data_IF_032578499514
#
_entry.id   IF_032578499514
#
_cell.length_a   1.000
_cell.length_b   1.000
_cell.length_c   1.000
_cell.angle_alpha   90.00
_cell.angle_beta   90.00
_cell.angle_gamma   90.00
#
_symmetry.space_group_name_H-M   'P 1'
#
loop_
_entity.id
_entity.type
_entity.pdbx_description
1 polymer ?
#
# COMPACT_ATOMS: atom_id res chain seq x y z
N UNK A 1 24.91 -15.11 -44.08
CA UNK A 1 24.38 -14.72 -43.11
C UNK A 1 22.54 -14.28 -43.06
N UNK A 2 22.44 -15.17 -42.35
CA UNK A 2 20.84 -14.25 -42.04
C UNK A 2 21.54 -12.83 -40.85
N UNK A 3 20.86 -12.22 -41.44
CA UNK A 3 20.79 -10.78 -40.41
C UNK A 3 20.36 -11.13 -39.04
N UNK A 4 21.30 -10.64 -37.69
CA UNK A 4 21.10 -11.10 -36.45
C UNK A 4 19.95 -10.34 -36.38
N UNK A 5 18.84 -10.68 -35.21
CA UNK A 5 17.18 -10.11 -35.05
C UNK A 5 17.95 -8.92 -34.45
N UNK A 6 17.44 -7.74 -34.39
CA UNK A 6 17.62 -6.37 -33.47
C UNK A 6 17.87 -6.57 -32.61
N UNK A 7 18.86 -6.23 -31.80
CA UNK A 7 19.09 -6.26 -30.39
C UNK A 7 18.56 -5.48 -29.42
N UNK A 8 17.67 -5.98 -28.81
CA UNK A 8 16.84 -5.16 -27.09
C UNK A 8 16.23 -3.71 -27.56
N UNK A 9 14.82 -3.55 -28.52
CA UNK A 9 14.77 -2.37 -28.32
C UNK A 9 14.17 -2.11 -27.07
N UNK A 10 14.46 -0.88 -26.51
CA UNK A 10 14.52 -0.03 -25.25
C UNK A 10 13.12 -0.41 -24.75
N UNK A 11 12.99 -0.80 -23.16
CA UNK A 11 11.39 -0.78 -22.28
C UNK A 11 11.25 0.68 -22.49
N UNK A 12 9.89 1.18 -23.18
CA UNK A 12 9.70 2.51 -23.12
C UNK A 12 8.14 1.95 -21.75
N UNK A 13 7.67 3.06 -21.26
CA UNK A 13 6.51 3.48 -20.68
C UNK A 13 5.13 3.15 -21.50
N UNK A 14 5.60 3.09 -22.80
CA UNK A 14 4.01 2.86 -23.92
C UNK A 14 4.12 1.24 -24.02
N UNK A 15 5.08 0.82 -24.41
CA UNK A 15 5.39 -0.64 -24.42
C UNK A 15 4.47 -1.75 -23.31
N UNK A 16 5.69 -0.96 -22.00
CA UNK A 16 4.94 -1.02 -21.15
C UNK A 16 3.17 -1.49 -20.62
N UNK A 17 2.66 -0.32 -20.88
CA UNK A 17 1.31 0.03 -21.32
C UNK A 17 0.41 -1.17 -21.87
N UNK A 18 0.71 -1.53 -23.00
CA UNK A 18 0.29 -1.87 -24.28
C UNK A 18 0.32 -3.77 -23.74
N UNK A 19 1.70 -3.93 -23.10
CA UNK A 19 1.36 -5.31 -22.72
C UNK A 19 0.81 -5.67 -21.42
N UNK A 20 0.04 -4.60 -21.24
CA UNK A 20 -1.41 -5.01 -19.96
C UNK A 20 -2.34 -4.73 -20.72
N UNK A 21 -2.00 -4.67 -21.71
CA UNK A 21 -3.89 -4.05 -22.78
C UNK A 21 -3.93 -2.81 -22.63
N UNK A 22 -3.72 -2.30 -21.75
CA UNK A 22 -3.82 -0.21 -22.08
C UNK A 22 -3.04 -0.16 -22.91
N UNK A 23 -4.73 0.83 -23.58
CA UNK A 23 -3.83 2.03 -24.81
C UNK A 23 -3.47 3.13 -24.15
N UNK A 24 -2.54 4.03 -24.65
CA UNK A 24 -1.81 5.45 -24.30
C UNK A 24 -3.14 6.24 -23.90
N UNK A 25 -3.65 6.46 -25.31
CA UNK A 25 -4.99 7.29 -25.30
C UNK A 25 -6.27 7.47 -24.68
N UNK A 26 -6.30 5.99 -23.36
CA UNK A 26 -7.15 5.79 -22.35
C UNK A 26 -6.45 6.50 -21.19
N UNK A 27 -5.74 7.08 -20.86
CA UNK A 27 -5.30 7.58 -19.98
C UNK A 27 -5.66 9.76 -20.09
N UNK A 28 -5.95 10.07 -21.22
CA UNK A 28 -5.83 10.99 -21.52
C UNK A 28 -6.93 11.83 -20.77
N UNK A 29 -8.02 10.40 -20.05
CA UNK A 29 -9.01 11.17 -19.22
C UNK A 29 -9.02 11.27 -17.75
N UNK A 30 -7.95 10.64 -17.24
CA UNK A 30 -7.21 11.02 -15.65
C UNK A 30 -6.65 12.43 -15.77
N UNK A 31 -7.29 12.67 -14.60
CA UNK A 31 -6.54 14.23 -14.20
C UNK A 31 -5.47 14.17 -13.25
N UNK A 32 -5.07 13.20 -12.76
CA UNK A 32 -3.87 12.74 -12.37
C UNK A 32 -3.28 11.58 -12.13
N UNK A 33 -1.79 11.95 -11.46
CA UNK A 33 -0.96 10.44 -11.52
C UNK A 33 -1.58 9.30 -11.07
N UNK A 34 -2.05 9.61 -10.21
CA UNK A 34 -3.22 8.33 -9.37
C UNK A 34 -4.60 7.47 -9.63
N UNK A 35 -5.16 8.43 -10.67
CA UNK A 35 -5.99 8.51 -11.37
C UNK A 35 -5.72 7.53 -12.81
N UNK A 36 -4.17 7.66 -13.27
CA UNK A 36 -3.63 7.03 -14.35
C UNK A 36 -3.39 5.83 -13.78
N UNK A 37 -2.33 5.49 -12.88
CA UNK A 37 -1.90 4.74 -11.82
C UNK A 37 -3.26 3.49 -11.27
N UNK A 38 -4.65 3.95 -11.42
CA UNK A 38 -5.54 3.09 -11.30
C UNK A 38 -6.45 2.75 -12.08
N UNK A 39 -5.63 3.16 -13.37
CA UNK A 39 -5.94 2.55 -14.82
C UNK A 39 -5.14 1.25 -15.17
N UNK A 40 -4.08 1.97 -14.92
CA UNK A 40 -2.68 0.79 -15.05
C UNK A 40 -3.19 -0.20 -14.09
N UNK A 41 -2.68 -0.40 -12.84
CA UNK A 41 -3.74 -1.68 -11.61
C UNK A 41 -4.69 -2.48 -12.55
N UNK A 42 -5.69 -1.49 -12.50
CA UNK A 42 -6.95 -2.53 -13.34
C UNK A 42 -6.96 -2.96 -14.59
N UNK A 43 -5.90 -2.69 -15.54
CA UNK A 43 -5.58 -2.59 -16.85
C UNK A 43 -4.74 -4.63 -16.32
N UNK A 44 -3.24 -4.29 -15.47
CA UNK A 44 -2.94 -5.52 -14.71
C UNK A 44 -3.77 -6.29 -14.31
N UNK A 45 -4.28 -6.17 -13.39
CA UNK A 45 -5.17 -7.55 -12.67
C UNK A 45 -6.06 -8.32 -13.58
N UNK A 46 -6.45 -7.30 -14.41
CA UNK A 46 -7.22 -7.94 -15.15
C UNK A 46 -6.81 -9.07 -16.50
N UNK A 47 -5.15 -8.11 -16.92
CA UNK A 47 -4.88 -9.31 -17.55
C UNK A 47 -3.97 -10.44 -17.16
N UNK A 48 -3.47 -9.84 -15.71
CA UNK A 48 -2.56 -11.26 -14.99
C UNK A 48 -3.86 -12.30 -15.11
N UNK A 49 -4.80 -12.17 -14.46
CA UNK A 49 -5.89 -13.09 -14.46
C UNK A 49 -6.39 -13.91 -15.58
N UNK A 50 -6.16 -13.34 -16.82
CA UNK A 50 -6.63 -14.25 -17.96
C UNK A 50 -4.78 -14.86 -18.35
N UNK A 51 -4.08 -14.34 -18.16
CA UNK A 51 -2.79 -14.98 -18.96
C UNK A 51 -2.11 -16.27 -17.49
N UNK A 52 -2.60 -16.40 -16.47
CA UNK A 52 -2.03 -16.81 -15.30
C UNK A 52 -2.16 -18.52 -15.61
N UNK A 53 -0.93 -18.97 -14.97
CA UNK A 53 -0.65 -19.98 -15.15
C UNK A 53 -1.56 -21.49 -14.85
N UNK A 54 -1.61 -21.13 -13.06
CA UNK A 54 -2.66 -21.92 -12.59
C UNK A 54 -4.21 -22.12 -12.78
N UNK A 55 -4.60 -21.43 -14.35
CA UNK A 55 -5.86 -21.33 -14.62
C UNK A 55 -5.80 -21.82 -16.19
N UNK A 56 -4.42 -21.89 -16.82
CA UNK A 56 -4.10 -22.61 -17.97
C UNK A 56 -3.84 -21.67 -18.73
N UNK A 57 -3.30 -20.55 -17.86
CA UNK A 57 -2.64 -19.61 -19.13
C UNK A 57 -1.20 -19.73 -19.51
N UNK A 58 -0.35 -18.81 -20.26
CA UNK A 58 1.18 -18.97 -20.53
C UNK A 58 2.07 -18.18 -19.55
N UNK A 59 2.66 -19.04 -18.79
CA UNK A 59 3.43 -18.37 -17.81
C UNK A 59 4.73 -17.47 -18.30
N UNK A 60 4.97 -17.67 -19.65
CA UNK A 60 5.75 -16.54 -20.08
C UNK A 60 5.37 -15.61 -20.75
N UNK A 61 4.15 -15.60 -21.34
CA UNK A 61 2.99 -14.20 -21.16
C UNK A 61 2.92 -13.70 -20.34
N UNK A 62 2.93 -13.92 -18.89
CA UNK A 62 2.21 -13.50 -17.33
C UNK A 62 3.58 -13.01 -16.59
N UNK A 63 4.44 -13.27 -16.87
CA UNK A 63 6.06 -13.25 -16.47
C UNK A 63 6.64 -11.46 -17.34
N UNK A 64 6.12 -11.42 -18.79
CA UNK A 64 6.22 -10.27 -19.87
C UNK A 64 5.16 -9.10 -19.04
N UNK A 65 3.90 -9.78 -18.60
CA UNK A 65 3.24 -8.56 -18.05
C UNK A 65 3.40 -8.44 -16.49
N UNK A 66 3.66 -8.60 -15.75
CA UNK A 66 4.46 -8.66 -14.20
C UNK A 66 5.79 -7.39 -14.88
N UNK A 67 6.46 -8.09 -15.20
CA UNK A 67 7.83 -7.14 -15.54
C UNK A 67 7.61 -6.01 -15.85
N UNK A 68 6.19 -5.84 -16.87
CA UNK A 68 5.88 -4.33 -17.30
C UNK A 68 4.89 -3.80 -16.57
N UNK A 69 4.10 -4.47 -15.45
CA UNK A 69 3.79 -3.81 -14.28
C UNK A 69 5.07 -3.43 -13.17
N UNK A 70 5.90 -3.98 -13.24
CA UNK A 70 7.24 -3.75 -11.63
C UNK A 70 7.73 -2.76 -12.41
N UNK A 71 8.15 -2.52 -13.83
CA UNK A 71 8.49 -1.10 -14.81
C UNK A 71 7.60 -0.05 -14.52
N UNK A 72 6.44 -0.15 -14.36
CA UNK A 72 5.57 1.13 -14.26
C UNK A 72 5.62 1.89 -13.06
N UNK A 73 5.45 0.66 -12.17
CA UNK A 73 5.30 0.97 -10.88
C UNK A 73 6.17 1.98 -10.37
N UNK A 74 7.70 1.26 -10.48
CA UNK A 74 8.91 2.30 -10.56
C UNK A 74 8.89 3.75 -10.85
N UNK A 75 8.44 3.83 -12.01
CA UNK A 75 7.99 4.95 -12.75
C UNK A 75 7.05 6.02 -11.60
N UNK A 76 5.96 5.63 -10.98
CA UNK A 76 5.31 5.86 -10.69
C UNK A 76 5.45 6.21 -9.34
N UNK A 77 6.32 5.28 -8.47
CA UNK A 77 6.87 5.62 -7.70
C UNK A 77 8.00 6.87 -7.26
N UNK A 78 8.44 7.02 -8.58
CA UNK A 78 9.63 7.90 -9.15
C UNK A 78 8.80 9.23 -8.88
N UNK A 79 7.24 9.39 -9.77
CA UNK A 79 6.64 10.43 -9.98
C UNK A 79 6.04 10.98 -8.40
N UNK A 80 5.81 10.06 -7.66
CA UNK A 80 5.25 10.52 -6.12
C UNK A 80 6.31 10.98 -5.52
N UNK A 81 7.65 10.62 -5.19
CA UNK A 81 8.91 11.14 -4.43
C UNK A 81 9.32 12.34 -5.78
N UNK A 82 8.68 13.07 -6.52
CA UNK A 82 8.57 13.94 -7.17
C UNK A 82 7.89 14.82 -7.30
N UNK A 83 6.64 15.16 -6.67
CA UNK A 83 5.48 15.66 -7.24
C UNK A 83 5.60 16.94 -8.60
N UNK A 84 6.62 17.57 -7.94
CA UNK A 84 7.21 19.01 -8.95
C UNK A 84 7.35 18.68 -10.33
N UNK A 85 7.64 17.37 -10.51
CA UNK A 85 7.91 16.80 -12.03
C UNK A 85 7.03 16.70 -12.93
N UNK A 86 5.45 16.90 -12.59
CA UNK A 86 4.37 16.73 -13.52
C UNK A 86 4.25 15.44 -13.98
N UNK A 87 5.05 14.51 -13.62
CA UNK A 87 4.91 13.15 -14.24
C UNK A 87 3.56 12.56 -14.21
N UNK A 88 3.13 12.40 -15.72
CA UNK A 88 2.38 11.46 -16.01
C UNK A 88 2.78 10.14 -16.69
N UNK A 89 2.27 9.13 -17.12
CA UNK A 89 2.54 8.40 -17.80
C UNK A 89 2.22 8.51 -19.24
N UNK A 90 0.72 9.20 -19.45
CA UNK A 90 0.17 9.54 -20.61
C UNK A 90 1.54 10.72 -21.72
N UNK A 91 1.94 11.76 -20.62
CA UNK A 91 3.14 12.76 -21.06
C UNK A 91 4.31 11.85 -21.10
N UNK A 92 4.51 10.59 -20.36
CA UNK A 92 6.03 10.47 -20.86
C UNK A 92 6.23 8.86 -21.47
N UNK A 93 5.09 9.24 -22.23
CA UNK A 93 5.17 7.19 -23.27
C UNK A 93 6.05 6.90 -23.83
N UNK A 94 7.16 7.55 -24.12
CA UNK A 94 8.52 7.53 -24.90
C UNK A 94 9.42 7.22 -24.10
N UNK A 95 9.44 7.79 -22.88
CA UNK A 95 10.27 7.54 -21.73
C UNK A 95 10.89 6.21 -21.50
N UNK A 96 11.89 5.87 -20.92
CA UNK A 96 12.74 4.63 -21.41
C UNK A 96 12.41 4.20 -19.61
N UNK A 97 10.99 3.26 -19.75
CA UNK A 97 10.84 2.70 -18.38
C UNK A 97 12.49 2.10 -18.00
N UNK A 98 12.40 1.75 -16.36
CA UNK A 98 13.26 0.80 -16.10
C UNK A 98 13.28 -0.39 -16.59
N UNK A 99 14.53 -1.08 -16.97
CA UNK A 99 14.83 -2.41 -17.36
C UNK A 99 13.79 -3.42 -16.70
N UNK A 100 13.10 -4.25 -17.42
CA UNK A 100 12.09 -5.42 -16.75
C UNK A 100 13.07 -6.23 -16.08
N UNK A 101 12.62 -6.76 -14.83
CA UNK A 101 13.26 -7.02 -14.23
C UNK A 101 13.02 -9.07 -14.57
N UNK A 102 14.28 -9.73 -14.99
CA UNK A 102 13.84 -11.17 -14.97
C UNK A 102 13.29 -11.34 -14.23
N UNK A 103 11.34 -12.07 -14.69
CA UNK A 103 10.78 -12.45 -13.80
C UNK A 103 12.00 -13.92 -13.10
N UNK A 104 11.42 -13.78 -11.58
CA UNK A 104 12.08 -14.45 -10.80
C UNK A 104 11.87 -16.64 -11.13
N UNK A 105 12.17 -17.11 -10.74
CA UNK A 105 11.89 -18.76 -10.68
C UNK A 105 10.12 -18.57 -10.52
N UNK A 106 10.05 -19.52 -10.63
CA UNK A 106 8.65 -20.25 -11.81
C UNK A 106 7.40 -20.16 -10.18
N UNK A 107 8.26 -20.78 -8.79
CA UNK A 107 7.93 -20.65 -7.75
C UNK A 107 7.52 -19.00 -7.04
N UNK A 108 7.93 -18.15 -7.60
CA UNK A 108 7.68 -16.75 -7.03
C UNK A 108 6.28 -16.25 -7.44
N UNK A 109 5.33 -16.67 -8.66
CA UNK A 109 4.20 -16.49 -9.04
C UNK A 109 3.25 -16.32 -8.03
N UNK A 110 2.59 -15.29 -7.30
CA UNK A 110 0.96 -15.34 -6.19
C UNK A 110 0.32 -16.18 -7.13
N UNK A 111 -0.84 -16.77 -5.85
CA UNK A 111 -1.26 -17.62 -6.65
C UNK A 111 -2.59 -16.60 -7.66
N UNK A 112 -3.28 -17.57 -8.76
CA UNK A 112 -4.44 -17.16 -8.75
C UNK A 112 -5.47 -15.95 -8.25
N UNK A 113 -5.39 -16.52 -6.99
CA UNK A 113 -6.48 -16.08 -5.80
C UNK A 113 -6.47 -14.80 -5.27
N UNK A 114 -4.80 -15.00 -5.22
CA UNK A 114 -4.21 -13.41 -4.70
C UNK A 114 -4.63 -11.98 -5.59
N UNK A 115 -4.36 -12.70 -7.37
CA UNK A 115 -4.90 -11.96 -8.01
C UNK A 115 -6.07 -10.62 -8.13
N UNK A 116 -7.09 -12.17 -8.29
CA UNK A 116 -8.61 -11.74 -7.96
C UNK A 116 -8.78 -10.72 -6.81
N UNK A 117 -8.70 -11.96 -5.95
CA UNK A 117 -8.77 -10.24 -4.21
C UNK A 117 -8.26 -9.41 -4.25
N UNK A 118 -7.19 -9.06 -5.26
CA UNK A 118 -6.25 -7.70 -5.28
C UNK A 118 -7.27 -6.82 -6.20
N UNK A 119 -7.71 -7.51 -7.67
CA UNK A 119 -8.43 -6.58 -8.80
C UNK A 119 -9.59 -5.85 -8.09
N UNK A 120 -10.20 -6.72 -6.90
CA UNK A 120 -11.13 -5.68 -6.54
C UNK A 120 -10.44 -4.46 -5.75
N UNK A 121 -9.30 -4.20 -5.02
CA UNK A 121 -8.90 -3.07 -4.31
C UNK A 121 -8.38 -2.14 -5.04
N UNK A 122 -9.14 -1.11 -5.39
CA UNK A 122 -8.68 0.20 -6.22
C UNK A 122 -7.56 1.14 -4.98
N UNK A 123 -7.51 1.03 -4.00
CA UNK A 123 -6.81 1.51 -2.83
C UNK A 123 -6.35 0.83 -2.08
N UNK A 124 -4.77 0.41 -1.63
CA UNK A 124 -4.39 -0.25 -0.76
C UNK A 124 -5.15 -0.42 0.46
N UNK A 125 -5.45 -1.02 1.01
CA UNK A 125 -6.43 -1.89 2.34
C UNK A 125 -5.42 -1.29 3.93
N UNK A 126 -4.15 -1.99 3.19
CA UNK A 126 -3.86 -1.68 4.29
C UNK A 126 -1.86 -0.56 4.55
N UNK A 127 -1.65 -0.19 5.76
CA UNK A 127 -0.59 0.86 5.00
C UNK A 127 0.30 0.20 6.41
N UNK A 128 1.62 0.37 6.52
CA UNK A 128 2.63 -0.04 7.14
C UNK A 128 3.88 1.53 7.37
N UNK A 129 3.83 1.68 8.23
CA UNK A 129 4.83 2.95 9.00
C UNK A 129 5.21 2.85 10.13
N UNK A 130 5.88 4.19 9.64
CA UNK A 130 6.47 4.63 11.45
C UNK A 130 5.62 5.33 12.40
N UNK A 131 5.30 5.17 13.88
CA UNK A 131 4.28 5.99 14.27
C UNK A 131 4.81 7.59 14.42
N UNK A 132 3.77 8.37 13.77
CA UNK A 132 4.58 9.56 13.78
C UNK A 132 4.55 10.44 15.43
N UNK A 133 3.71 9.44 16.30
CA UNK A 133 3.63 10.23 17.38
C UNK A 133 2.95 8.57 18.64
N UNK A 134 3.50 9.23 20.01
CA UNK A 134 3.20 7.80 20.85
C UNK A 134 1.76 8.00 21.29
N UNK A 135 0.43 8.23 20.22
CA UNK A 135 -0.58 8.73 20.86
C UNK A 135 -1.81 7.52 20.12
N UNK A 136 -1.46 6.60 19.31
CA UNK A 136 -2.12 5.48 19.06
C UNK A 136 -2.06 4.17 19.39
N UNK A 137 -3.23 3.38 19.67
CA UNK A 137 -3.51 3.04 20.88
C UNK A 137 -3.52 1.98 19.70
N UNK A 138 -3.02 0.46 20.26
CA UNK A 138 -3.14 -0.88 19.33
C UNK A 138 -4.06 -1.13 19.32
N UNK A 139 -4.91 -1.61 18.45
CA UNK A 139 -6.39 -2.04 18.19
C UNK A 139 -6.47 -3.84 18.10
N UNK A 140 -5.46 -4.35 18.38
CA UNK A 140 -5.17 -5.72 17.82
C UNK A 140 -6.02 -6.31 19.47
N UNK A 141 -7.64 -7.22 18.56
CA UNK A 141 -8.67 -8.17 19.34
C UNK A 141 -8.25 -9.07 19.79
N UNK A 142 -8.23 -9.49 21.07
CA UNK A 142 -8.12 -10.85 21.46
C UNK A 142 -7.43 -12.02 21.32
N UNK A 143 -6.76 -12.79 22.31
CA UNK A 143 -6.42 -14.50 22.43
C UNK A 143 -5.40 -14.62 21.39
N UNK A 144 -5.32 -13.79 19.79
CA UNK A 144 -4.13 -14.42 19.08
C UNK A 144 -2.90 -14.41 19.87
N UNK A 145 -2.44 -15.80 19.66
CA UNK A 145 -0.61 -15.53 19.74
C UNK A 145 0.03 -14.17 19.18
N UNK A 146 -0.17 -13.61 18.38
CA UNK A 146 0.40 -12.34 18.22
C UNK A 146 0.29 -11.36 19.06
N UNK A 147 -0.99 -11.36 19.91
CA UNK A 147 -1.40 -9.83 21.04
C UNK A 147 -0.20 -10.16 22.14
N UNK A 148 0.91 -9.53 21.83
CA UNK A 148 1.98 -9.48 22.97
C UNK A 148 1.36 -8.06 23.66
N UNK A 149 0.38 -7.25 23.28
CA UNK A 149 0.41 -6.31 23.95
C UNK A 149 -1.07 -6.25 24.95
N UNK A 150 -0.84 -4.96 25.76
CA UNK A 150 -2.16 -5.00 26.71
C UNK A 150 -3.21 -4.27 25.70
N UNK A 151 -4.16 -3.97 26.02
CA UNK A 151 -5.44 -3.41 25.43
C UNK A 151 -5.13 -1.32 25.54
N UNK A 152 -4.70 -1.27 26.36
CA UNK A 152 -4.42 0.37 26.68
C UNK A 152 -2.98 0.70 26.32
N UNK A 153 -1.84 -0.34 25.43
CA UNK A 153 -0.36 0.01 24.47
C UNK A 153 -0.71 0.81 23.77
N UNK A 154 0.10 1.90 24.09
CA UNK A 154 0.16 2.92 22.92
C UNK A 154 1.63 2.41 22.31
N UNK A 155 1.46 2.68 21.17
CA UNK A 155 2.71 2.30 19.95
C UNK A 155 3.38 3.54 19.94
N UNK A 156 4.67 2.91 20.33
CA UNK A 156 6.01 4.23 20.71
C UNK A 156 6.19 4.97 19.17
N UNK A 157 6.58 6.48 19.53
CA UNK A 157 7.05 7.08 18.35
C UNK A 157 8.26 6.23 17.49
N UNK A 158 7.81 6.58 16.30
CA UNK A 158 8.85 6.02 15.51
C UNK A 158 8.94 4.11 15.55
N UNK A 159 7.65 3.79 16.23
CA UNK A 159 7.71 2.41 16.21
C UNK A 159 7.14 1.81 15.18
N UNK A 160 7.58 0.80 14.79
CA UNK A 160 7.06 0.18 13.13
C UNK A 160 5.17 -0.34 13.44
N UNK A 161 4.09 0.14 12.94
CA UNK A 161 2.82 -0.37 12.94
C UNK A 161 2.27 -0.49 11.81
N UNK A 162 1.39 -1.18 11.99
CA UNK A 162 0.36 -1.78 10.63
C UNK A 162 -1.26 -0.96 10.96
N UNK A 163 -1.69 -0.14 9.84
CA UNK A 163 -2.80 0.48 9.81
C UNK A 163 -3.80 -0.19 8.70
N UNK A 164 -5.44 -0.23 8.90
CA UNK A 164 -6.23 -0.04 7.67
C UNK A 164 -6.95 1.39 7.25
N UNK A 165 -7.46 0.82 5.83
CA UNK A 165 -8.00 2.32 5.25
C UNK A 165 -9.48 2.39 5.84
N UNK A 166 -10.12 3.05 6.60
CA UNK A 166 -11.04 3.48 6.55
C UNK A 166 -11.98 4.21 5.53
N UNK A 167 -12.79 3.06 5.00
CA UNK A 167 -13.88 3.32 3.85
C UNK A 167 -14.67 4.77 4.14
N UNK A 168 -15.03 5.20 5.19
CA UNK A 168 -15.99 6.64 5.16
C UNK A 168 -15.10 7.41 5.18
N UNK A 169 -14.06 7.55 6.30
CA UNK A 169 -12.73 8.79 6.30
C UNK A 169 -12.01 8.78 4.86
N UNK A 170 -11.90 7.95 4.79
CA UNK A 170 -10.82 7.85 3.47
C UNK A 170 -9.17 7.45 3.84
N UNK A 171 -9.28 7.31 5.29
CA UNK A 171 -7.81 7.63 5.93
C UNK A 171 -7.61 6.45 6.18
N UNK A 172 -6.33 5.96 7.00
CA UNK A 172 -5.50 4.98 7.55
C UNK A 172 -5.73 4.97 8.79
N UNK A 173 -6.00 3.87 9.67
CA UNK A 173 -6.28 4.49 11.13
C UNK A 173 -6.50 2.37 11.69
N UNK A 174 -7.19 2.51 12.61
CA UNK A 174 -7.03 0.85 13.29
C UNK A 174 -5.08 0.54 13.67
N UNK A 175 -4.59 1.14 14.53
CA UNK A 175 -3.01 0.81 14.08
C UNK A 175 -3.32 -0.56 15.01
N UNK A 176 -2.19 -1.14 14.61
CA UNK A 176 -1.61 -2.36 15.10
C UNK A 176 -0.15 -2.45 15.72
N UNK A 177 1.00 -2.69 16.50
CA UNK A 177 2.12 -3.11 16.48
C UNK A 177 2.23 -3.87 15.60
N UNK A 178 3.35 -4.08 14.75
CA UNK A 178 4.10 -4.54 13.70
C UNK A 178 3.92 -6.25 14.69
N UNK A 179 4.17 -6.43 15.58
CA UNK A 179 4.68 -7.74 16.24
C UNK A 179 2.98 -7.96 16.74
N UNK A 180 1.38 -7.50 16.45
CA UNK A 180 0.77 -8.12 17.09
C UNK A 180 -0.22 -7.79 15.33
N UNK A 181 0.43 -7.65 14.55
CA UNK A 181 -0.35 -7.74 13.06
C UNK A 181 -0.93 -9.24 12.66
N UNK A 182 -2.32 -9.52 12.60
CA UNK A 182 -2.38 -10.50 12.18
C UNK A 182 -3.02 -10.47 10.66
N UNK A 183 -1.86 -10.97 9.92
CA UNK A 183 -1.76 -10.94 8.56
C UNK A 183 -3.02 -11.17 7.38
N UNK A 184 -3.54 -10.83 6.86
CA UNK A 184 -5.45 -10.95 5.89
C UNK A 184 -4.93 -11.80 4.79
N UNK A 185 -5.22 -12.37 4.83
CA UNK A 185 -5.40 -13.63 3.63
C UNK A 185 -5.17 -13.25 2.34
N UNK A 186 -5.56 -12.13 1.95
CA UNK A 186 -5.33 -11.40 0.92
C UNK A 186 -3.58 -11.03 0.82
N UNK A 187 -2.82 -10.65 1.77
CA UNK A 187 -1.51 -10.14 2.12
C UNK A 187 -0.83 -11.72 1.66
N UNK A 188 -1.10 -12.79 2.82
CA UNK A 188 -0.49 -13.75 2.93
C UNK A 188 -0.37 -14.77 1.55
N UNK A 189 -1.19 -14.82 0.56
CA UNK A 189 -1.22 -15.68 -0.72
C UNK A 189 -0.89 -14.96 -1.61
N UNK A 190 -0.22 -13.62 -1.66
CA UNK A 190 0.80 -13.04 -2.15
C UNK A 190 1.98 -13.21 -1.71
N UNK A 191 2.71 -14.37 -0.87
CA UNK A 191 4.02 -14.71 -0.33
C UNK A 191 4.16 -16.06 -0.33
N UNK A 192 5.42 -16.15 -0.77
CA UNK A 192 6.24 -17.47 -0.62
C UNK A 192 5.49 -18.14 0.40
N UNK A 193 5.43 -19.71 0.26
CA UNK A 193 5.12 -20.57 0.89
C UNK A 193 6.31 -20.39 2.53
N UNK A 194 6.00 -20.01 3.33
CA UNK A 194 7.16 -20.38 4.58
C UNK A 194 7.61 -22.08 4.77
N UNK A 195 6.64 -22.81 4.58
CA UNK A 195 7.10 -24.05 4.54
C UNK A 195 7.46 -24.75 3.68
N UNK A 196 8.22 -23.78 2.46
CA UNK A 196 8.90 -24.26 1.09
C UNK A 196 9.95 -24.15 0.71
N UNK A 197 9.78 -22.10 1.79
CA UNK A 197 10.60 -20.99 1.13
C UNK A 197 11.20 -20.55 2.67
N UNK A 198 12.45 -20.74 2.80
CA UNK A 198 13.22 -19.76 4.25
C UNK A 198 13.52 -18.58 3.81
N UNK A 199 13.79 -18.10 2.91
CA UNK A 199 14.73 -16.94 1.84
C UNK A 199 13.76 -15.82 2.76
N UNK A 200 14.34 -14.83 3.16
CA UNK A 200 13.66 -13.57 3.91
C UNK A 200 13.74 -12.88 2.20
N UNK A 201 14.57 -12.84 1.89
CA UNK A 201 14.38 -12.37 0.40
C UNK A 201 13.40 -12.14 -0.41
N UNK A 202 12.98 -13.04 -0.58
CA UNK A 202 11.91 -13.62 -1.46
C UNK A 202 10.70 -12.90 -0.83
N UNK A 203 10.40 -13.13 0.33
CA UNK A 203 9.39 -12.46 1.35
C UNK A 203 9.26 -10.94 0.97
N UNK A 204 10.41 -10.41 1.33
CA UNK A 204 10.90 -8.79 0.77
C UNK A 204 10.65 -8.62 -0.66
N UNK A 205 10.98 -9.59 -1.48
CA UNK A 205 10.69 -9.56 -3.00
C UNK A 205 9.06 -9.08 -3.37
N UNK A 206 8.28 -10.09 -2.79
CA UNK A 206 6.94 -10.55 -2.78
C UNK A 206 6.24 -9.67 -1.86
N UNK A 207 6.48 -8.57 -0.75
CA UNK A 207 5.77 -7.71 -0.10
C UNK A 207 6.41 -6.10 -0.85
N UNK A 208 6.93 -6.27 -1.20
CA UNK A 208 7.28 -4.83 -2.68
C UNK A 208 6.76 -5.08 -3.73
N UNK A 209 6.74 -6.29 -4.38
CA UNK A 209 5.37 -6.60 -4.99
C UNK A 209 3.98 -5.97 -5.04
N UNK A 210 3.57 -5.91 -3.62
CA UNK A 210 2.50 -5.93 -3.00
C UNK A 210 2.17 -4.58 -2.84
N UNK A 211 3.21 -3.52 -2.73
CA UNK A 211 3.65 -2.24 -1.70
C UNK A 211 2.34 -1.46 -2.68
N UNK A 212 1.93 -1.16 -4.05
CA UNK A 212 1.09 -0.25 -4.62
C UNK A 212 -0.71 -1.13 -5.12
N UNK A 213 -0.81 -2.03 -3.83
CA UNK A 213 -1.69 -3.02 -4.54
C UNK A 213 -2.80 -2.94 -3.27
N UNK A 214 -2.39 -3.79 -2.34
CA UNK A 214 -2.32 -4.45 -0.86
C UNK A 214 -1.77 -3.50 0.51
N UNK A 215 -0.77 -2.85 0.54
CA UNK A 215 -0.18 -2.17 0.96
C UNK A 215 0.33 -1.25 1.17
N UNK A 216 0.51 -0.05 1.69
CA UNK A 216 0.86 0.78 1.21
C UNK A 216 1.85 1.21 2.48
N UNK A 217 3.10 2.59 2.06
CA UNK A 217 4.23 2.57 2.97
C UNK A 217 5.09 2.30 2.99
N UNK A 218 5.57 0.92 2.19
CA UNK A 218 6.41 0.02 1.89
C UNK A 218 8.31 0.74 1.42
N UNK A 219 7.87 1.49 0.32
CA UNK A 219 8.76 3.02 -0.03
C UNK A 219 9.54 3.16 1.00
N UNK A 220 8.79 3.89 2.26
CA UNK A 220 9.80 4.61 3.15
C UNK A 220 10.26 3.53 4.23
N UNK A 221 10.53 2.50 4.24
CA UNK A 221 10.85 1.08 5.23
C UNK A 221 12.31 1.41 4.85
N UNK A 222 13.56 1.26 5.73
CA UNK A 222 14.40 1.36 5.57
C UNK A 222 14.92 -0.52 5.49
N UNK A 223 16.22 -1.00 4.79
CA UNK A 223 16.22 -2.79 4.74
C UNK A 223 15.89 -3.39 5.66
N UNK A 224 16.49 -2.94 7.38
CA UNK A 224 16.25 -3.58 8.78
C UNK A 224 14.55 -3.55 8.79
N UNK A 225 13.93 -2.47 8.55
CA UNK A 225 12.60 -2.77 8.74
C UNK A 225 11.33 -3.24 8.37
N UNK A 226 12.38 -3.26 6.32
CA UNK A 226 11.62 -4.07 5.62
C UNK A 226 12.04 -5.99 6.05
N UNK A 227 13.32 -5.88 6.60
CA UNK A 227 13.44 -7.44 6.97
C UNK A 227 12.51 -7.64 8.66
N UNK A 228 11.86 -6.92 9.28
CA UNK A 228 11.52 -7.35 10.18
C UNK A 228 10.12 -7.58 9.53
N UNK A 229 9.28 -6.50 8.94
CA UNK A 229 7.66 -7.14 8.76
C UNK A 229 7.68 -8.38 7.72
N UNK A 230 8.79 -8.65 7.06
CA UNK A 230 9.32 -10.03 6.36
C UNK A 230 9.01 -11.20 7.08
N UNK A 231 9.79 -11.06 8.31
CA UNK A 231 9.56 -12.19 9.49
C UNK A 231 8.48 -12.05 10.55
N UNK A 232 7.59 -11.21 10.25
CA UNK A 232 6.28 -11.28 10.89
C UNK A 232 5.29 -11.73 9.59
N UNK A 233 5.61 -11.40 8.49
CA UNK A 233 4.51 -12.36 7.68
C UNK A 233 5.12 -13.82 7.20
N UNK A 234 6.31 -14.09 7.35
CA UNK A 234 7.05 -15.55 7.78
C UNK A 234 5.96 -16.33 8.39
N UNK A 235 6.11 -15.90 9.30
CA UNK A 235 4.84 -16.91 10.60
C UNK A 235 3.77 -16.73 10.69
N UNK A 236 3.75 -18.04 10.51
CA UNK A 236 2.27 -18.95 10.39
C UNK A 236 1.36 -18.43 11.41
N UNK A 237 2.28 -18.40 12.25
CA UNK A 237 1.06 -17.79 13.28
C UNK A 237 0.37 -16.44 13.64
N UNK A 238 0.80 -15.52 12.73
CA UNK A 238 0.61 -14.06 12.60
C UNK A 238 -0.31 -14.40 11.44
N UNK A 239 -0.95 -15.23 10.61
CA UNK A 239 -1.92 -15.99 9.59
C UNK A 239 -3.17 -15.56 9.93
N UNK A 240 -4.24 -14.53 9.69
CA UNK A 240 -5.31 -14.75 9.54
C UNK A 240 -6.05 -16.03 9.04
N UNK A 241 -7.03 -16.46 9.55
CA UNK A 241 -8.01 -17.62 8.62
C UNK A 241 -8.08 -17.79 7.55
N UNK A 242 -7.92 -18.05 6.49
CA UNK A 242 -8.39 -17.83 5.71
C UNK A 242 -10.22 -18.34 5.02
N UNK A 243 -10.42 -17.26 4.86
CA UNK A 243 -12.25 -17.16 4.19
C UNK A 243 -11.99 -17.12 2.48
N UNK A 244 -12.40 -17.90 2.26
CA UNK A 244 -13.22 -17.78 0.81
C UNK A 244 -14.08 -16.78 0.83
N UNK A 245 -13.59 -16.52 -0.51
CA UNK A 245 -14.05 -15.40 -1.81
C UNK A 245 -16.22 -15.18 -1.09
N UNK A 246 -16.60 -16.69 -1.78
CA UNK A 246 -17.91 -17.24 -1.77
C UNK A 246 -18.57 -16.66 0.08
N UNK A 247 -17.64 -17.04 0.76
CA UNK A 247 -18.47 -17.23 1.92
C UNK A 247 -18.50 -15.28 2.61
N UNK A 248 -17.69 -14.41 1.84
CA UNK A 248 -17.15 -13.14 2.41
C UNK A 248 -18.92 -12.61 1.49
N UNK A 249 -19.20 -12.23 0.73
CA UNK A 249 -20.31 -11.97 -0.31
C UNK A 249 -21.81 -12.78 0.27
N UNK A 250 -21.79 -13.90 1.21
CA UNK A 250 -22.74 -14.28 2.19
C UNK A 250 -22.84 -13.41 3.31
N UNK A 251 -21.70 -13.00 4.16
CA UNK A 251 -21.16 -12.16 4.82
C UNK A 251 -21.53 -10.80 5.04
N UNK A 252 -21.76 -10.33 4.30
CA UNK A 252 -21.07 -8.67 3.92
C UNK A 252 -22.95 -7.89 4.00
N UNK A 253 -22.89 -7.10 4.66
CA UNK A 253 -24.19 -6.56 4.76
C UNK A 253 -24.52 -5.53 3.21
N UNK A 254 -25.47 -5.97 2.74
CA UNK A 254 -26.29 -5.14 1.71
C UNK A 254 -25.93 -3.75 1.32
N UNK A 255 -24.68 -3.18 1.50
CA UNK A 255 -24.50 -1.69 1.33
C UNK A 255 -23.80 -1.34 1.22
N UNK A 256 -22.78 -2.36 0.71
CA UNK A 256 -21.97 -1.52 0.27
C UNK A 256 -21.19 -1.30 -1.52
N UNK A 257 -21.64 -1.66 -1.56
CA UNK A 257 -21.09 -2.06 -3.49
C UNK A 257 -20.95 -0.46 -4.46
N UNK A 258 -21.51 0.41 -3.70
CA UNK A 258 -21.60 1.65 -4.32
C UNK A 258 -20.87 3.11 -4.04
N UNK A 259 -20.25 2.65 -2.90
CA UNK A 259 -19.13 3.69 -2.60
C UNK A 259 -17.77 4.02 -2.53
N UNK A 260 -17.04 3.25 -3.55
CA UNK A 260 -15.71 3.16 -3.67
C UNK A 260 -15.64 3.86 -5.03
N UNK A 261 -16.16 4.67 -5.50
CA UNK A 261 -16.02 5.48 -6.97
C UNK A 261 -15.91 7.24 -6.38
N UNK A 262 -16.50 7.28 -5.35
CA UNK A 262 -16.99 8.63 -4.90
C UNK A 262 -15.28 9.46 -3.63
N UNK A 263 -15.34 9.23 -3.16
CA UNK A 263 -13.96 9.08 -2.36
C UNK A 263 -12.87 9.94 -2.76
N UNK A 264 -12.62 9.83 -4.44
CA UNK A 264 -11.25 10.72 -4.72
C UNK A 264 -11.95 12.14 -5.34
N UNK A 265 -12.76 12.99 -4.29
CA UNK A 265 -13.19 13.84 -5.19
C UNK A 265 -13.39 15.21 -3.94
N UNK A 266 -12.55 14.41 -2.75
CA UNK A 266 -12.90 15.22 -1.32
C UNK A 266 -11.45 15.40 -0.69
N UNK A 267 -10.82 14.94 -1.29
CA UNK A 267 -9.25 14.97 -0.63
C UNK A 267 -8.35 15.90 -1.00
N UNK A 268 -8.64 17.01 -1.96
CA UNK A 268 -8.41 18.00 -2.67
C UNK A 268 -9.21 19.26 -2.80
N UNK A 269 -9.29 19.60 -1.17
CA UNK A 269 -10.38 20.55 -0.47
C UNK A 269 -9.84 22.05 0.27
N UNK A 270 -8.72 22.61 -0.64
CA UNK A 270 -7.76 23.82 -0.14
C UNK A 270 -8.55 24.66 0.84
N UNK A 271 -7.80 24.79 2.26
CA UNK A 271 -7.84 25.92 2.98
C UNK A 271 -7.87 27.54 2.04
N UNK A 272 -8.86 28.64 1.75
CA UNK A 272 -8.50 29.61 1.47
C UNK A 272 -9.31 30.07 3.07
N UNK A 273 -8.26 30.53 3.41
CA UNK A 273 -7.73 31.43 4.47
C UNK A 273 -8.19 32.99 3.48
N UNK A 274 -9.30 33.46 4.83
CA UNK A 274 -9.71 35.14 4.78
C UNK A 274 -9.51 35.60 5.50
N UNK A 275 -8.62 36.45 5.89
CA UNK A 275 -8.39 37.22 7.33
C UNK A 275 -7.73 38.34 7.16
N UNK A 276 -8.23 39.20 6.47
CA UNK A 276 -7.69 40.53 6.76
C UNK A 276 -7.59 41.29 7.91
N UNK A 277 -6.31 42.00 8.25
CA UNK A 277 -5.83 43.61 8.93
C UNK A 277 -6.97 43.67 9.90
N UNK A 278 -5.91 44.23 11.02
CA UNK A 278 -6.01 45.38 11.81
C UNK A 278 -6.50 45.47 13.26
N UNK A 279 -5.91 45.61 14.06
CA UNK A 279 -5.77 46.02 15.74
C UNK A 279 -6.75 47.23 16.15
N UNK A 280 -6.80 47.91 17.21
CA UNK A 280 -6.26 47.62 18.44
C UNK A 280 -6.16 47.50 19.77
N UNK A 281 -5.72 48.04 20.49
CA UNK A 281 -5.37 48.49 22.16
C UNK A 281 -6.21 47.95 23.17
N UNK A 282 -5.76 48.00 24.17
CA UNK A 282 -6.67 47.63 25.41
C UNK A 282 -5.90 47.11 26.65
N UNK A 283 -5.15 48.54 27.41
CA UNK A 283 -4.50 48.50 28.63
C UNK A 283 -5.33 47.99 29.80
N UNK A 284 -4.48 47.32 30.81
CA UNK A 284 -4.98 47.31 31.96
C UNK A 284 -3.92 46.44 33.06
N UNK A 285 -3.36 46.22 33.73
CA UNK A 285 -2.97 46.86 35.13
C UNK A 285 -3.06 45.64 35.89
N UNK A 286 -1.84 45.73 37.22
CA UNK A 286 -1.51 45.69 38.52
C UNK A 286 -2.22 44.00 39.39
N UNK A 287 -0.99 43.41 39.95
CA UNK A 287 -1.00 42.63 40.92
C UNK A 287 -1.99 42.84 42.45
N UNK A 288 -1.67 42.34 43.38
CA UNK A 288 -0.90 41.35 43.71
C UNK A 288 -1.36 40.64 45.14
N UNK A 289 -0.89 38.78 45.07
CA UNK A 289 -0.58 38.84 46.32
C UNK A 289 -1.31 37.24 47.15
N UNK A 290 -0.43 36.62 48.10
CA UNK A 290 -1.02 35.53 49.17
C UNK A 290 -1.39 34.24 48.80
N UNK A 291 -0.69 33.17 48.75
CA UNK A 291 -0.19 32.67 50.11
C UNK A 291 -0.50 31.85 51.08
N UNK A 292 -0.19 30.79 50.81
CA UNK A 292 0.43 29.98 52.25
C UNK A 292 0.81 28.45 51.40
N UNK A 293 1.94 28.23 52.22
CA UNK A 293 2.80 26.72 52.57
C UNK A 293 1.62 25.97 53.52
N UNK A 294 1.44 24.34 53.33
CA UNK A 294 1.19 23.57 54.63
C UNK A 294 2.41 22.43 54.25
N UNK A 295 3.02 21.67 54.80
CA UNK A 295 3.95 20.77 54.89
C UNK A 295 3.89 20.47 56.32
N UNK A 296 4.06 19.01 56.91
CA UNK A 296 3.56 17.97 56.79
C UNK A 296 3.10 17.38 58.46
N UNK A 297 2.03 16.71 58.96
CA UNK A 297 2.31 15.78 59.98
C UNK A 297 2.02 14.10 59.69
N UNK A 298 2.94 13.70 60.31
CA UNK A 298 3.26 11.93 60.42
C UNK A 298 2.42 11.23 61.63
N UNK A 299 2.29 9.93 61.00
CA UNK A 299 2.20 9.13 62.01
C UNK A 299 2.64 7.97 61.27
#
# INVERSE_FOLDING_TARGET
ELPRPPTNMPTTIERCLARLGLALASLAGCDDLDAEWAAVKRAYFKTALKTHPDKGGDAAAFRKVQGAFEALRKAYDRGCAEPSSGFLFSASAAQSAERELPAGPESDIPSWDFYAEAAEEAVPMYRVERAKSARSHCQAKGSAQASQCSRDDLISKDELRVGWLNSESGTYGGWVHLGCWRVPNRVWLGLPDPTKCSDVAAFQSALRGMGSVLLSGLAELSGSEMRKLAHVCMNRANWARRVELKDRLVAAPSGGAAATATALAKATGTAQGQGRSSAPAGSNSSKPSSGRSIVPAAA
#
